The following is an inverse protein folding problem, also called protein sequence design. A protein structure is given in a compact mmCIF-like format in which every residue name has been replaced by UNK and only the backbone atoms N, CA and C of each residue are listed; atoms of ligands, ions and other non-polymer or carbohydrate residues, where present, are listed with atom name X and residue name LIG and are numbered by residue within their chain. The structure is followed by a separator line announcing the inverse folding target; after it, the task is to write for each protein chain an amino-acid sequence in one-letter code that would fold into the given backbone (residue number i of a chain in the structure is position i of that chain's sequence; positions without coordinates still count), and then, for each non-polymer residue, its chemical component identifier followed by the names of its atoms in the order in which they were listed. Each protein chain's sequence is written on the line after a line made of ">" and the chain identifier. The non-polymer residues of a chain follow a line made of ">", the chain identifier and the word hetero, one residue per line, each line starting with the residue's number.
data_IF_417818649811
#
_entry.id   IF_417818649811
#
_cell.length_a   1.000
_cell.length_b   1.000
_cell.length_c   1.000
_cell.angle_alpha   90.00
_cell.angle_beta   90.00
_cell.angle_gamma   90.00
#
_symmetry.space_group_name_H-M   'P 1'
#
loop_
_entity.id
_entity.type
_entity.pdbx_description
1 polymer ?
#
# COMPACT_ATOMS: atom_id res chain seq x y z
N UNK A 1 31.29 67.17 17.80
CA UNK A 1 31.74 65.94 18.12
C UNK A 1 30.33 64.71 17.66
N UNK A 2 30.00 64.44 16.82
CA UNK A 2 29.23 63.43 16.73
C UNK A 2 29.47 62.33 17.68
N UNK A 3 28.29 61.89 18.47
CA UNK A 3 28.00 60.60 19.17
C UNK A 3 26.99 59.78 18.14
N UNK A 4 27.29 58.79 17.76
CA UNK A 4 26.73 57.91 17.26
C UNK A 4 26.52 56.93 18.17
N UNK A 5 25.24 56.72 19.04
CA UNK A 5 24.61 55.65 19.41
C UNK A 5 24.29 54.29 17.87
N UNK A 6 24.93 53.33 17.60
CA UNK A 6 24.73 52.54 17.45
C UNK A 6 24.04 51.08 18.37
N UNK A 7 22.62 50.49 17.77
CA UNK A 7 21.85 50.14 18.69
C UNK A 7 22.36 48.90 18.18
N UNK A 8 22.70 47.89 19.44
CA UNK A 8 23.23 46.62 18.63
C UNK A 8 21.93 45.46 18.55
N UNK A 9 21.49 45.12 17.55
CA UNK A 9 20.26 44.14 17.28
C UNK A 9 20.85 43.11 17.45
N UNK A 10 19.96 42.54 18.76
CA UNK A 10 20.13 41.03 19.20
C UNK A 10 19.82 40.35 18.15
N UNK A 11 20.29 39.62 17.21
CA UNK A 11 20.62 38.26 16.24
C UNK A 11 20.01 37.44 17.69
N UNK A 12 18.94 36.59 17.41
CA UNK A 12 18.50 35.42 18.19
C UNK A 12 18.56 34.37 16.88
N UNK A 13 19.61 33.90 17.50
CA UNK A 13 19.90 32.89 16.46
C UNK A 13 19.07 31.36 16.84
N UNK A 14 17.93 31.34 15.77
CA UNK A 14 17.31 30.17 15.62
C UNK A 14 17.88 28.70 15.51
N UNK A 15 17.43 27.98 16.73
CA UNK A 15 18.40 26.42 16.65
C UNK A 15 17.62 25.48 16.03
N UNK A 16 18.05 25.23 14.93
CA UNK A 16 17.66 24.24 13.71
C UNK A 16 17.23 23.06 14.51
N UNK A 17 15.85 22.85 14.61
CA UNK A 17 15.32 21.78 15.23
C UNK A 17 15.50 20.55 14.40
N UNK A 18 16.28 19.41 14.29
CA UNK A 18 16.89 18.69 13.23
C UNK A 18 15.82 17.43 13.69
N UNK A 19 14.44 17.75 12.75
CA UNK A 19 13.15 16.82 12.60
C UNK A 19 13.79 15.27 12.89
N UNK A 20 13.62 14.56 13.38
CA UNK A 20 13.86 13.39 12.72
C UNK A 20 12.60 12.14 12.26
N UNK A 21 11.76 12.87 11.03
CA UNK A 21 10.88 12.42 11.09
C UNK A 21 10.99 12.46 9.39
N UNK A 22 10.28 11.34 9.13
CA UNK A 22 9.74 11.14 7.51
C UNK A 22 8.66 11.84 6.68
N UNK A 23 8.14 12.15 6.14
CA UNK A 23 6.77 12.50 5.78
C UNK A 23 6.77 11.20 4.80
N UNK A 24 5.66 10.37 5.27
CA UNK A 24 5.08 9.33 4.23
C UNK A 24 3.72 9.48 3.52
N UNK A 25 3.89 9.69 2.64
CA UNK A 25 2.40 9.35 1.53
C UNK A 25 1.68 8.31 1.76
N UNK A 26 0.27 8.61 2.49
CA UNK A 26 -0.82 7.48 2.35
C UNK A 26 -1.96 7.93 1.55
N UNK A 27 -2.58 6.58 0.90
CA UNK A 27 -4.23 7.14 0.71
C UNK A 27 -4.87 7.43 1.58
N UNK A 28 -5.86 8.84 1.06
CA UNK A 28 -6.72 9.43 1.99
C UNK A 28 -7.82 7.78 2.67
N UNK A 29 -7.97 7.00 2.14
CA UNK A 29 -8.36 5.57 2.65
C UNK A 29 -8.36 5.31 4.01
N UNK A 30 -6.91 4.90 3.91
CA UNK A 30 -5.91 4.45 4.92
C UNK A 30 -5.66 5.80 6.30
N UNK A 31 -5.24 6.64 5.83
CA UNK A 31 -5.43 7.85 6.45
C UNK A 31 -6.27 8.07 7.55
N UNK A 32 -8.30 8.03 6.78
CA UNK A 32 -8.88 7.74 7.60
C UNK A 32 -9.32 6.45 8.55
N UNK A 33 -8.84 5.83 7.90
CA UNK A 33 -9.03 4.19 9.20
C UNK A 33 -7.54 4.29 10.59
N UNK A 34 -6.58 4.78 9.97
CA UNK A 34 -5.19 4.95 10.82
C UNK A 34 -5.85 6.22 12.31
N UNK A 35 -6.83 6.97 11.90
CA UNK A 35 -7.27 8.49 12.78
C UNK A 35 -8.35 7.47 13.29
N UNK A 36 -9.19 6.69 12.71
CA UNK A 36 -10.94 6.11 13.39
C UNK A 36 -9.35 4.69 14.56
N UNK A 37 -9.15 4.54 14.33
CA UNK A 37 -8.00 3.40 14.87
C UNK A 37 -7.04 4.27 16.22
N UNK A 38 -7.02 5.18 16.16
CA UNK A 38 -6.28 6.57 17.40
C UNK A 38 -7.69 7.04 18.32
N UNK A 39 -8.78 7.38 17.69
CA UNK A 39 -9.73 7.88 18.35
C UNK A 39 -10.34 6.82 19.08
N UNK A 40 -10.09 5.76 18.70
CA UNK A 40 -10.81 4.15 19.99
C UNK A 40 -9.63 3.90 21.00
N UNK A 41 -8.18 4.13 20.74
CA UNK A 41 -6.76 4.01 21.57
C UNK A 41 -7.00 5.30 22.41
N UNK A 42 -7.47 6.28 21.99
CA UNK A 42 -7.26 7.86 22.76
C UNK A 42 -8.42 8.13 24.15
N UNK A 43 -9.67 7.11 23.66
CA UNK A 43 -10.90 6.97 24.46
C UNK A 43 -9.87 6.99 26.14
N UNK A 44 -8.77 6.13 26.27
CA UNK A 44 -8.34 5.97 27.58
C UNK A 44 -8.70 7.31 28.69
N UNK A 45 -8.73 7.22 29.86
CA UNK A 45 -9.27 8.14 30.71
C UNK A 45 -7.64 8.90 31.40
N UNK A 46 -6.66 8.07 30.75
CA UNK A 46 -5.43 8.69 31.78
C UNK A 46 -4.15 8.25 31.09
N UNK A 47 -2.79 8.90 31.14
CA UNK A 47 -2.02 8.75 30.37
C UNK A 47 -1.63 9.31 28.89
N UNK A 48 -0.28 9.49 28.56
CA UNK A 48 -0.24 10.42 27.28
C UNK A 48 -0.81 9.62 25.72
N UNK A 49 -1.22 10.83 24.86
CA UNK A 49 -2.00 10.26 23.70
C UNK A 49 -1.71 9.34 22.50
N UNK A 50 -2.15 8.44 22.18
CA UNK A 50 -1.19 7.51 21.33
C UNK A 50 -1.02 8.09 19.85
N UNK A 51 0.32 7.91 19.12
CA UNK A 51 0.28 9.06 17.94
C UNK A 51 0.03 7.98 16.93
N UNK A 52 0.24 8.17 15.88
CA UNK A 52 0.06 7.56 14.68
C UNK A 52 1.83 6.54 14.56
N UNK A 53 2.51 7.00 14.90
CA UNK A 53 3.91 6.20 14.93
C UNK A 53 3.69 5.01 16.11
N UNK A 54 3.45 5.42 17.52
CA UNK A 54 3.00 4.16 18.19
C UNK A 54 1.95 3.13 17.65
N UNK A 55 1.19 3.44 16.29
CA UNK A 55 0.01 2.27 16.17
C UNK A 55 0.90 1.70 15.06
N UNK A 56 1.91 2.19 14.03
CA UNK A 56 2.49 1.83 12.67
C UNK A 56 4.10 0.80 13.65
N UNK A 57 4.29 1.42 14.44
CA UNK A 57 5.26 0.61 15.19
C UNK A 57 5.02 -0.58 16.11
N UNK A 58 3.53 -0.84 15.95
CA UNK A 58 3.03 -2.37 16.73
C UNK A 58 2.36 -2.53 15.93
N UNK A 59 2.34 -2.50 14.87
CA UNK A 59 1.51 -3.17 13.66
C UNK A 59 2.75 -3.84 12.57
N UNK A 60 3.45 -3.15 12.38
CA UNK A 60 5.06 -3.80 11.55
C UNK A 60 5.89 -4.89 12.25
N UNK A 61 5.74 -5.34 13.50
CA UNK A 61 6.09 -6.70 14.14
C UNK A 61 4.94 -7.52 14.09
N UNK A 62 3.84 -7.33 13.64
CA UNK A 62 2.93 -8.25 13.35
C UNK A 62 2.58 -8.85 11.97
N UNK A 63 3.30 -8.04 11.06
CA UNK A 63 3.26 -8.44 9.72
C UNK A 63 3.69 -10.07 9.58
N UNK A 64 3.32 -10.53 9.54
CA UNK A 64 3.68 -12.17 8.92
C UNK A 64 4.13 -12.31 7.19
N UNK A 65 5.12 -13.19 6.70
CA UNK A 65 5.30 -13.30 5.44
C UNK A 65 4.37 -13.67 4.76
N UNK A 66 3.12 -14.05 5.29
CA UNK A 66 1.94 -14.28 4.55
C UNK A 66 1.32 -13.09 4.40
N UNK A 67 1.34 -11.82 5.45
CA UNK A 67 0.90 -10.86 4.79
C UNK A 67 1.46 -10.07 3.82
N UNK A 68 2.50 -10.14 3.87
CA UNK A 68 3.58 -9.49 2.77
C UNK A 68 3.53 -10.37 1.61
N UNK A 69 2.80 -11.78 1.57
CA UNK A 69 2.85 -12.37 -0.05
C UNK A 69 1.50 -11.90 -0.25
N UNK A 70 0.45 -11.64 0.29
CA UNK A 70 -1.11 -11.44 -0.13
C UNK A 70 -0.90 -9.53 -0.53
N UNK A 71 0.00 -8.81 0.19
CA UNK A 71 0.54 -7.25 -0.51
C UNK A 71 1.15 -7.53 -1.78
N UNK A 72 1.89 -8.61 -1.93
CA UNK A 72 2.28 -8.88 -3.23
C UNK A 72 1.79 -9.22 -4.05
N UNK A 73 0.68 -10.13 -3.84
CA UNK A 73 -0.28 -10.34 -4.85
C UNK A 73 -1.80 -9.30 -5.04
N UNK A 74 -1.86 -8.91 -3.98
CA UNK A 74 -2.29 -7.36 -4.55
C UNK A 74 -1.98 -6.69 -5.25
N UNK A 75 -0.44 -6.39 -5.49
CA UNK A 75 0.25 -5.10 -6.06
C UNK A 75 0.26 -5.92 -7.44
N UNK A 76 0.22 -7.29 -7.99
CA UNK A 76 0.40 -7.92 -9.73
C UNK A 76 -0.95 -7.18 -9.64
N UNK A 77 -0.41 -6.52 -11.27
CA UNK A 77 -1.49 -6.28 -12.44
C UNK A 77 -2.29 -7.43 -12.66
N UNK A 78 -3.16 -7.24 -13.73
CA UNK A 78 -4.14 -8.41 -14.22
C UNK A 78 -2.96 -8.88 -15.51
N UNK A 79 -2.41 -8.39 -16.05
CA UNK A 79 -1.29 -8.99 -17.00
C UNK A 79 -0.41 -9.12 -16.85
N UNK A 80 0.15 -9.00 -15.10
CA UNK A 80 1.02 -9.54 -14.46
C UNK A 80 0.85 -10.84 -13.92
N UNK A 81 -0.52 -11.11 -13.54
CA UNK A 81 -1.06 -12.59 -12.88
C UNK A 81 -1.28 -13.23 -14.48
N UNK A 82 -1.38 -12.83 -15.78
CA UNK A 82 -1.94 -13.39 -16.55
C UNK A 82 -0.60 -14.22 -17.02
N UNK A 83 0.91 -13.59 -16.90
CA UNK A 83 2.22 -13.73 -17.53
C UNK A 83 2.89 -14.73 -16.17
N UNK A 84 1.98 -14.24 -15.29
CA UNK A 84 2.99 -15.58 -14.13
C UNK A 84 2.14 -17.25 -14.00
N UNK A 85 0.95 -17.23 -14.61
CA UNK A 85 0.22 -17.86 -14.97
C UNK A 85 0.73 -19.08 -16.41
N UNK A 86 0.97 -17.99 -17.26
CA UNK A 86 1.52 -18.52 -18.30
C UNK A 86 3.04 -18.99 -17.98
N UNK A 87 3.85 -18.76 -16.87
CA UNK A 87 5.09 -19.18 -16.81
C UNK A 87 4.54 -20.59 -15.97
N UNK A 88 3.79 -20.46 -15.07
CA UNK A 88 3.20 -21.82 -14.31
C UNK A 88 2.98 -22.80 -15.60
N UNK A 89 2.42 -22.55 -16.21
CA UNK A 89 1.64 -23.79 -17.09
C UNK A 89 3.09 -23.77 -18.02
N UNK A 90 4.05 -23.44 -18.70
CA UNK A 90 4.78 -23.56 -19.31
C UNK A 90 6.03 -24.74 -18.39
N UNK A 91 6.06 -24.21 -17.38
CA UNK A 91 6.82 -25.19 -16.60
C UNK A 91 6.53 -26.17 -16.36
N UNK A 92 5.06 -26.78 -16.18
CA UNK A 92 4.33 -28.01 -15.74
C UNK A 92 4.15 -28.63 -17.11
N UNK A 93 3.74 -27.81 -18.18
CA UNK A 93 3.32 -28.76 -19.55
C UNK A 93 4.39 -28.79 -20.78
N UNK A 94 5.59 -27.90 -20.48
CA UNK A 94 6.26 -27.52 -21.79
C UNK A 94 5.98 -25.87 -22.44
N UNK A 95 6.81 -25.87 -23.00
CA UNK A 95 6.92 -24.21 -24.09
C UNK A 95 6.02 -24.37 -24.76
N UNK A 96 4.84 -23.31 -24.64
CA UNK A 96 3.51 -23.55 -25.24
C UNK A 96 3.75 -22.31 -25.64
N UNK A 97 2.89 -21.47 -26.93
CA UNK A 97 2.79 -20.14 -27.44
C UNK A 97 1.98 -19.42 -26.31
N UNK A 98 2.02 -18.65 -26.20
CA UNK A 98 1.18 -17.33 -25.43
C UNK A 98 -0.38 -17.25 -26.05
N UNK A 99 -0.35 -17.66 -27.51
CA UNK A 99 -1.73 -17.31 -28.08
C UNK A 99 -2.19 -18.85 -27.73
N UNK A 100 -1.40 -19.74 -27.82
CA UNK A 100 -2.02 -21.43 -28.11
C UNK A 100 -2.63 -21.10 -26.27
N UNK A 101 -1.83 -20.82 -25.16
CA UNK A 101 -2.18 -20.64 -23.39
C UNK A 101 -3.75 -19.84 -23.78
N UNK A 102 -3.66 -18.58 -24.28
CA UNK A 102 -5.04 -17.71 -24.17
C UNK A 102 -6.01 -18.89 -25.26
N UNK A 103 -5.80 -18.79 -26.34
CA UNK A 103 -6.90 -20.07 -26.83
C UNK A 103 -7.66 -21.10 -25.41
N UNK A 104 -6.60 -21.63 -25.19
CA UNK A 104 -6.67 -22.77 -23.78
C UNK A 104 -7.85 -22.05 -23.05
N UNK A 105 -7.21 -20.90 -22.31
CA UNK A 105 -8.09 -20.19 -21.23
C UNK A 105 -9.11 -19.56 -21.59
N UNK A 106 -9.49 -19.34 -23.30
CA UNK A 106 -10.79 -18.94 -23.34
C UNK A 106 -11.29 -20.84 -23.48
N UNK A 107 -11.41 -21.46 -24.28
CA UNK A 107 -12.07 -22.53 -24.28
C UNK A 107 -12.22 -23.33 -23.19
N UNK A 108 -11.64 -22.95 -22.30
CA UNK A 108 -11.86 -23.27 -20.47
C UNK A 108 -12.74 -22.28 -19.83
N UNK A 109 -12.71 -21.03 -19.94
CA UNK A 109 -13.71 -20.26 -19.90
C UNK A 109 -14.90 -19.95 -20.36
N UNK A 110 -15.14 -20.25 -21.59
CA UNK A 110 -16.20 -20.25 -22.49
C UNK A 110 -17.53 -21.15 -22.30
N UNK A 111 -17.58 -22.29 -21.87
CA UNK A 111 -18.74 -22.78 -21.62
C UNK A 111 -19.71 -22.17 -20.61
N UNK A 112 -19.35 -21.18 -19.97
CA UNK A 112 -20.64 -20.19 -19.23
C UNK A 112 -21.10 -19.48 -19.82
N UNK A 113 -20.65 -19.28 -21.67
CA UNK A 113 -21.43 -18.10 -22.27
C UNK A 113 -22.10 -18.82 -23.16
N UNK A 114 -21.77 -20.51 -23.71
CA UNK A 114 -22.44 -20.57 -25.29
C UNK A 114 -23.86 -21.58 -24.57
N UNK A 115 -24.07 -21.95 -23.31
CA UNK A 115 -25.51 -22.92 -22.67
C UNK A 115 -26.42 -21.54 -22.54
N UNK A 116 -26.51 -20.56 -23.07
CA UNK A 116 -27.57 -19.30 -22.66
C UNK A 116 -28.43 -19.07 -23.73
N UNK A 117 -28.65 -19.95 -25.03
CA UNK A 117 -28.92 -19.86 -26.67
C UNK A 117 -28.98 -20.96 -27.05
N UNK A 118 -29.78 -21.79 -26.82
CA UNK A 118 -30.69 -23.27 -26.73
C UNK A 118 -31.62 -23.48 -26.18
N UNK A 119 -32.96 -23.08 -26.23
CA UNK A 119 -33.94 -23.72 -26.15
C UNK A 119 -34.90 -23.10 -26.41
N UNK A 120 -34.81 -23.51 -27.96
CA UNK A 120 -35.94 -23.94 -29.20
C UNK A 120 -37.36 -24.28 -28.91
N UNK A 121 -38.78 -23.58 -29.62
CA UNK A 121 -39.42 -23.95 -29.53
C UNK A 121 -40.98 -23.52 -29.10
#
# INVERSE_FOLDING_TARGET
>A
MEHSNKDEGIATSKKKVVNNTIPIRVKKTTSRTIRAILNKLNKKQLGKKATVDDVISKALPLLTDKHLDEIKEATYSSKDRLEMQYQDYCRKHGNISKETFLEMLLQAGLPVLTSTSQSDD
#
